data_IF_708210742894
#
_entry.id   IF_708210742894
#
_cell.length_a   1.000
_cell.length_b   1.000
_cell.length_c   1.000
_cell.angle_alpha   90.00
_cell.angle_beta   90.00
_cell.angle_gamma   90.00
#
_symmetry.space_group_name_H-M   'P 1'
#
loop_
_entity.id
_entity.type
_entity.pdbx_description
1 polymer ?
#
# COMPACT_ATOMS: atom_id res chain seq x y z
N UNK A 1 9.61 -1.60 12.07
CA UNK A 1 8.02 -0.91 12.24
C UNK A 1 7.83 -0.58 10.15
N UNK A 2 7.02 -1.12 9.42
CA UNK A 2 6.98 -1.49 7.89
C UNK A 2 6.14 0.40 7.76
N UNK A 3 6.83 0.92 6.87
CA UNK A 3 5.99 2.04 6.44
C UNK A 3 5.13 1.66 5.13
N UNK A 4 3.71 1.61 5.28
CA UNK A 4 2.83 1.41 4.00
C UNK A 4 2.12 2.31 3.18
N UNK A 5 2.28 2.55 1.99
CA UNK A 5 1.88 3.72 1.52
C UNK A 5 0.65 3.04 0.74
N UNK A 6 -0.70 3.77 1.26
CA UNK A 6 -1.69 3.50 0.71
C UNK A 6 -2.18 4.63 -0.47
N UNK A 7 -2.32 3.80 -1.84
CA UNK A 7 -3.44 4.36 -2.89
C UNK A 7 -4.23 4.23 -2.77
N UNK A 8 -4.98 5.45 -3.08
CA UNK A 8 -6.45 5.56 -2.48
C UNK A 8 -7.51 5.19 -1.21
N UNK A 9 -8.58 5.33 -0.99
CA UNK A 9 -9.31 4.98 -0.07
C UNK A 9 -9.32 3.96 0.33
N UNK A 10 -9.12 3.44 1.42
CA UNK A 10 -8.61 1.81 1.76
C UNK A 10 -9.70 1.98 3.07
N UNK A 11 -10.76 0.77 3.39
CA UNK A 11 -11.99 0.70 3.97
C UNK A 11 -10.93 0.79 6.07
N UNK A 12 -11.11 1.29 6.96
CA UNK A 12 -10.50 0.56 8.08
C UNK A 12 -11.00 -0.73 8.32
N UNK A 13 -11.78 -1.39 8.12
CA UNK A 13 -12.10 -3.32 8.20
C UNK A 13 -10.71 -3.53 7.70
N UNK A 14 -10.06 -3.00 6.50
CA UNK A 14 -8.33 -4.32 6.29
C UNK A 14 -7.52 -3.02 6.59
N UNK A 15 -7.23 -2.25 6.97
CA UNK A 15 -6.30 -1.35 7.57
C UNK A 15 -5.95 -1.62 8.70
N UNK A 16 -7.45 -1.81 9.50
CA UNK A 16 -6.94 -2.49 10.77
C UNK A 16 -6.69 -3.48 11.63
N UNK A 17 -6.92 -4.42 10.49
CA UNK A 17 -5.90 -5.99 10.58
C UNK A 17 -4.36 -5.21 10.64
N UNK A 18 -3.87 -4.54 10.09
CA UNK A 18 -2.22 -4.07 10.60
C UNK A 18 -2.05 -4.22 12.33
N UNK A 19 -1.34 -4.34 12.54
CA UNK A 19 -1.22 -4.45 13.44
C UNK A 19 0.08 -3.00 14.39
N UNK A 20 0.23 -3.29 15.46
CA UNK A 20 1.25 -2.32 15.79
C UNK A 20 3.03 -2.09 15.07
N UNK A 21 3.13 -3.30 14.17
CA UNK A 21 4.44 -3.12 13.56
C UNK A 21 4.30 -2.22 12.33
N UNK A 22 3.25 -1.91 12.07
CA UNK A 22 2.99 -0.79 10.77
C UNK A 22 2.74 0.34 10.59
N UNK A 23 3.09 0.89 10.37
CA UNK A 23 2.67 2.65 10.11
C UNK A 23 1.95 3.30 8.26
N UNK A 24 0.76 2.91 8.58
CA UNK A 24 0.18 3.76 7.17
C UNK A 24 -0.57 5.01 6.88
N UNK A 25 -0.56 5.70 5.35
CA UNK A 25 -0.66 6.73 5.11
C UNK A 25 -0.89 6.70 3.51
N UNK A 26 -1.43 7.86 3.22
CA UNK A 26 -1.00 8.49 1.43
C UNK A 26 -0.07 9.15 1.28
N UNK A 27 1.00 9.70 2.04
CA UNK A 27 1.93 10.70 2.35
C UNK A 27 3.23 9.76 2.48
N UNK A 28 3.34 8.39 2.54
CA UNK A 28 4.38 7.76 2.69
C UNK A 28 5.96 7.70 1.87
N UNK A 29 6.41 8.19 2.22
CA UNK A 29 7.89 8.63 1.15
C UNK A 29 8.95 7.10 1.44
N UNK A 30 9.40 6.86 0.43
CA UNK A 30 10.08 5.27 0.40
C UNK A 30 9.51 4.11 1.51
N UNK A 31 8.36 3.67 0.81
CA UNK A 31 7.31 3.10 2.03
C UNK A 31 8.38 1.41 1.58
N UNK A 32 7.89 0.92 2.47
CA UNK A 32 8.43 -0.66 2.63
C UNK A 32 7.23 -1.54 1.53
N UNK A 33 6.05 -1.29 2.29
CA UNK A 33 5.18 -2.27 1.26
C UNK A 33 4.01 -0.83 0.48
N UNK A 34 3.53 -1.47 -0.81
CA UNK A 34 1.91 -0.13 -1.25
C UNK A 34 0.69 -1.48 -1.00
N UNK A 35 -0.13 -0.35 -0.47
CA UNK A 35 -1.26 -1.27 -0.35
C UNK A 35 -2.46 -0.50 -1.29
N UNK A 36 -2.77 -0.45 -2.69
CA UNK A 36 -3.35 -0.27 -3.78
C UNK A 36 -4.67 -0.57 -3.99
N UNK A 37 -5.98 0.19 -4.29
CA UNK A 37 -7.06 -0.79 -4.62
C UNK A 37 -7.27 -0.42 -6.37
N UNK A 38 -7.32 0.67 -6.75
CA UNK A 38 -7.43 0.82 -8.51
C UNK A 38 -6.53 2.14 -8.85
N UNK A 39 -5.60 2.69 -8.20
CA UNK A 39 -4.94 3.45 -8.90
C UNK A 39 -3.97 2.64 -9.97
N UNK A 40 -3.75 3.46 -11.02
CA UNK A 40 -2.79 2.66 -12.03
C UNK A 40 -1.49 3.18 -10.82
N UNK A 41 -0.36 1.74 -11.60
CA UNK A 41 1.25 1.98 -11.67
C UNK A 41 1.84 1.59 -12.32
N UNK A 42 1.59 1.62 -13.31
CA UNK A 42 2.30 1.57 -14.62
C UNK A 42 3.49 2.04 -14.67
N UNK A 43 3.27 3.01 -14.28
CA UNK A 43 4.65 4.57 -14.67
C UNK A 43 5.16 4.73 -13.32
N UNK A 44 4.31 3.56 -11.86
CA UNK A 44 5.86 4.16 -11.06
C UNK A 44 7.16 3.33 -10.34
N UNK A 45 8.02 4.30 -10.49
CA UNK A 45 8.86 3.55 -9.85
C UNK A 45 8.79 3.27 -8.65
N UNK A 46 9.43 2.30 -8.23
CA UNK A 46 9.89 1.80 -6.87
C UNK A 46 10.85 1.76 -6.58
N UNK A 47 11.46 1.77 -5.39
CA UNK A 47 12.36 1.83 -4.38
C UNK A 47 12.84 0.55 -4.07
N UNK A 48 14.48 0.03 -4.44
CA UNK A 48 14.74 -0.85 -3.75
C UNK A 48 14.53 -1.77 -2.75
N UNK A 49 14.09 -1.11 -1.60
CA UNK A 49 13.46 -1.23 -0.14
C UNK A 49 12.09 -1.97 -0.14
N UNK A 50 11.42 -1.32 -1.82
CA UNK A 50 10.48 -2.00 -1.28
C UNK A 50 9.86 -3.48 -1.29
N UNK A 51 9.43 -3.90 -0.22
CA UNK A 51 9.27 -5.53 -0.26
C UNK A 51 7.93 -6.38 -0.49
N UNK A 52 7.00 -5.66 -0.94
CA UNK A 52 5.72 -5.98 -0.95
C UNK A 52 4.59 -5.34 -1.80
N UNK A 53 4.05 -5.37 -2.56
CA UNK A 53 2.36 -4.39 -3.13
C UNK A 53 1.36 -5.73 -2.80
N UNK A 54 0.38 -5.16 -1.93
CA UNK A 54 -0.71 -5.55 -1.72
C UNK A 54 -2.11 -4.76 -2.47
N UNK A 55 -3.03 -5.63 -2.66
CA UNK A 55 -4.29 -4.95 -3.52
C UNK A 55 -5.21 -4.96 -2.36
N UNK A 56 -6.46 -3.98 -2.23
CA UNK A 56 -7.52 -3.97 -1.85
C UNK A 56 -8.56 -4.78 -2.74
N UNK A 57 -8.81 -5.47 -3.52
CA UNK A 57 -10.01 -6.10 -4.39
C UNK A 57 -9.09 -7.23 -4.87
N UNK A 58 -10.61 -7.70 -5.49
CA UNK A 58 -10.52 -9.11 -6.05
C UNK A 58 -9.57 -9.36 -7.55
N UNK A 59 -9.87 -8.01 -8.27
CA UNK A 59 -9.03 -8.70 -9.91
C UNK A 59 -8.05 -8.04 -9.97
N UNK A 60 -7.08 -7.96 -10.42
CA UNK A 60 -5.44 -7.93 -10.55
C UNK A 60 -5.35 -6.63 -11.92
N UNK A 61 -6.31 -6.37 -12.59
CA UNK A 61 -6.39 -5.03 -13.26
C UNK A 61 -6.22 -3.78 -12.95
N UNK A 62 -5.01 -2.96 -13.01
CA UNK A 62 -4.80 -1.82 -12.73
C UNK A 62 -3.36 -1.69 -13.35
#
# INVERSE_FOLDING_TARGET
MYNVLTLNKIAPIGTDRLGSNYSYGNEVENPDAILVRSAAMHDMEFADNLLAIARAGAGTNN
#
